data_IF_771140939722
#
_entry.id   IF_771140939722
#
_cell.length_a   1.000
_cell.length_b   1.000
_cell.length_c   1.000
_cell.angle_alpha   90.00
_cell.angle_beta   90.00
_cell.angle_gamma   90.00
#
_symmetry.space_group_name_H-M   'P 1'
#
loop_
_entity.id
_entity.type
_entity.pdbx_description
1 polymer ?
#
# COMPACT_ATOMS: atom_id res chain seq x y z
N UNK A 1 15.32 -7.15 13.52
CA UNK A 1 13.66 -6.52 13.86
C UNK A 1 13.93 -5.17 12.63
N UNK A 2 15.02 -5.75 11.21
CA UNK A 2 15.12 -5.38 9.79
C UNK A 2 14.21 -5.65 8.65
N UNK A 3 14.03 -7.10 8.95
CA UNK A 3 13.02 -7.77 8.03
C UNK A 3 11.55 -7.13 7.77
N UNK A 4 11.06 -7.09 9.16
CA UNK A 4 9.70 -6.61 9.35
C UNK A 4 9.38 -5.18 8.83
N UNK A 5 10.40 -4.36 9.04
CA UNK A 5 10.08 -2.85 8.81
C UNK A 5 10.45 -3.18 7.31
N UNK A 6 11.63 -4.05 6.62
CA UNK A 6 10.85 -3.90 4.94
C UNK A 6 10.19 -4.41 4.32
N UNK A 7 9.24 -5.41 4.92
CA UNK A 7 8.12 -6.28 4.70
C UNK A 7 6.64 -5.12 4.72
N UNK A 8 6.82 -4.25 6.02
CA UNK A 8 5.99 -3.30 5.70
C UNK A 8 6.21 -2.10 4.49
N UNK A 9 7.62 -1.57 4.96
CA UNK A 9 7.72 -0.99 3.88
C UNK A 9 7.10 -0.97 2.53
N UNK A 10 7.42 -2.51 2.17
CA UNK A 10 7.04 -3.29 0.81
C UNK A 10 5.57 -3.26 0.72
N UNK A 11 4.90 -3.59 1.75
CA UNK A 11 3.54 -3.81 1.10
C UNK A 11 2.64 -2.32 1.67
N UNK A 12 3.31 -0.91 2.24
CA UNK A 12 2.67 -0.11 2.27
C UNK A 12 3.07 0.51 0.93
N UNK A 13 4.03 0.62 0.42
CA UNK A 13 4.89 0.62 -0.92
C UNK A 13 3.91 0.33 -2.11
N UNK A 14 3.34 -0.51 -2.02
CA UNK A 14 2.50 -1.50 -3.16
C UNK A 14 0.86 -1.15 -2.67
N UNK A 15 0.35 -1.21 -1.85
CA UNK A 15 -1.25 -0.71 -1.42
C UNK A 15 -1.03 0.96 -1.50
N UNK A 16 -0.28 1.47 -1.58
CA UNK A 16 -0.17 3.36 -1.41
C UNK A 16 0.26 3.51 -2.99
N UNK A 17 0.99 2.44 -4.01
CA UNK A 17 1.44 2.96 -5.40
C UNK A 17 2.68 3.76 -4.74
N UNK A 18 3.80 4.07 -4.26
CA UNK A 18 4.44 4.69 -3.77
C UNK A 18 5.60 4.40 -4.63
N UNK A 19 5.74 5.99 -5.89
CA UNK A 19 7.34 5.79 -6.60
C UNK A 19 8.24 4.96 -5.91
N UNK A 20 9.31 4.50 -6.47
CA UNK A 20 10.26 3.75 -6.18
C UNK A 20 10.16 2.60 -4.53
N UNK A 21 9.11 2.32 -4.18
CA UNK A 21 8.54 1.69 -2.78
C UNK A 21 7.81 0.29 -3.99
N UNK A 22 7.30 0.62 -4.25
CA UNK A 22 6.15 -0.10 -5.71
C UNK A 22 7.15 -1.06 -6.35
N UNK A 23 6.44 -2.54 -6.69
CA UNK A 23 6.96 -2.95 -7.43
C UNK A 23 6.51 -3.16 -9.15
N UNK A 24 5.13 -2.65 -8.67
CA UNK A 24 4.11 -2.18 -9.84
C UNK A 24 5.07 -0.95 -11.29
N UNK A 25 5.89 -1.39 -11.98
CA UNK A 25 6.54 -0.50 -12.98
C UNK A 25 6.32 -1.08 -14.26
N UNK A 26 6.26 -0.16 -15.35
CA UNK A 26 5.81 -0.03 -16.98
C UNK A 26 6.65 -1.55 -17.11
N UNK A 27 7.73 -1.86 -16.74
CA UNK A 27 8.92 -2.89 -17.12
C UNK A 27 8.00 -4.00 -16.96
N UNK A 28 7.63 -4.36 -15.61
CA UNK A 28 6.98 -5.38 -14.82
C UNK A 28 5.54 -5.43 -15.64
N UNK A 29 5.47 -4.55 -15.97
CA UNK A 29 3.83 -4.53 -16.94
C UNK A 29 4.20 -5.47 -18.41
N UNK A 30 4.93 -4.68 -18.92
CA UNK A 30 5.61 -5.35 -20.07
C UNK A 30 5.75 -7.09 -19.93
N UNK A 31 6.66 -7.30 -18.92
CA UNK A 31 7.01 -8.74 -18.77
C UNK A 31 5.73 -9.98 -18.54
N UNK A 32 4.88 -9.33 -17.67
CA UNK A 32 3.25 -9.78 -18.04
C UNK A 32 2.69 -9.95 -19.19
N UNK A 33 3.07 -8.80 -20.07
CA UNK A 33 2.31 -9.43 -21.75
C UNK A 33 3.03 -10.34 -22.36
N UNK A 34 4.61 -10.25 -22.20
CA UNK A 34 5.24 -10.97 -22.93
C UNK A 34 4.70 -12.29 -22.70
N UNK A 35 4.84 -12.52 -21.23
CA UNK A 35 4.63 -14.02 -20.64
C UNK A 35 3.33 -14.31 -20.80
N UNK A 36 1.91 -13.21 -21.14
CA UNK A 36 1.19 -13.56 -21.65
C UNK A 36 -0.03 -14.53 -20.23
N UNK A 37 0.18 -13.21 -19.15
CA UNK A 37 -0.58 -13.42 -18.02
C UNK A 37 -0.83 -12.34 -17.24
N UNK A 38 -2.30 -12.50 -17.01
CA UNK A 38 -2.66 -10.83 -15.73
C UNK A 38 -2.82 -10.32 -16.93
N UNK A 39 -3.84 -10.65 -17.97
CA UNK A 39 -4.34 -9.44 -18.97
C UNK A 39 -4.57 -8.10 -18.26
N UNK A 40 -5.33 -8.53 -17.34
CA UNK A 40 -6.04 -6.97 -16.79
C UNK A 40 -4.93 -5.66 -16.35
N UNK A 41 -3.90 -6.29 -15.93
CA UNK A 41 -2.87 -5.90 -15.72
C UNK A 41 -1.58 -5.26 -16.78
N UNK A 42 -2.12 -5.68 -18.11
CA UNK A 42 -1.24 -4.72 -19.40
C UNK A 42 -1.57 -3.64 -19.40
N UNK A 43 -0.13 -2.62 -20.26
CA UNK A 43 -0.32 -1.54 -20.57
C UNK A 43 -1.24 -1.43 -21.25
N UNK A 44 -2.40 -0.28 -21.32
CA UNK A 44 -3.58 -0.23 -22.24
C UNK A 44 -2.96 1.35 -22.79
N UNK A 45 -2.74 1.08 -24.43
CA UNK A 45 -2.73 2.42 -25.15
C UNK A 45 -3.86 3.07 -24.98
N UNK A 46 -3.87 4.40 -24.84
CA UNK A 46 -4.92 5.53 -24.80
C UNK A 46 -4.42 6.70 -25.71
N UNK A 47 -4.53 6.36 -26.95
CA UNK A 47 -3.99 7.59 -27.57
C UNK A 47 -2.24 7.22 -27.95
N UNK A 48 -1.89 8.04 -28.04
CA UNK A 48 -0.47 8.24 -27.63
C UNK A 48 0.01 7.94 -26.63
N UNK A 49 -0.40 7.72 -25.48
CA UNK A 49 0.37 7.46 -24.14
C UNK A 49 -0.45 6.20 -24.11
N UNK A 50 0.55 5.35 -23.01
CA UNK A 50 0.79 4.66 -22.62
C UNK A 50 -0.04 4.29 -20.77
N UNK A 51 -0.85 3.86 -20.37
CA UNK A 51 -1.72 4.12 -18.70
C UNK A 51 -1.45 2.61 -18.60
N UNK A 52 -0.61 2.64 -17.20
CA UNK A 52 -0.69 1.60 -16.38
C UNK A 52 -2.16 1.74 -15.84
N UNK A 53 -2.62 0.16 -15.69
CA UNK A 53 -3.98 0.09 -15.48
C UNK A 53 -3.37 -0.08 -13.98
N UNK A 54 -4.45 0.67 -12.71
CA UNK A 54 -4.32 -0.02 -11.21
C UNK A 54 -4.64 -1.14 -11.08
N UNK A 55 -3.43 -2.02 -10.50
CA UNK A 55 -4.03 -3.04 -9.49
C UNK A 55 -4.57 -3.54 -8.20
N UNK A 56 -5.31 -4.71 -8.47
CA UNK A 56 -6.63 -4.69 -7.27
C UNK A 56 -6.43 -4.51 -6.12
N UNK A 57 -4.80 -4.76 -5.79
CA UNK A 57 -3.70 -4.60 -4.38
C UNK A 57 -4.07 -2.89 -3.82
N UNK A 58 -4.14 -2.45 -4.86
CA UNK A 58 -3.83 -0.86 -5.33
C UNK A 58 -4.93 -0.05 -4.74
N UNK A 59 -4.73 1.18 -3.71
CA UNK A 59 -5.43 1.98 -3.70
C UNK A 59 -5.95 2.73 -4.40
N UNK A 60 -7.27 3.31 -4.75
CA UNK A 60 -6.93 4.21 -5.20
C UNK A 60 -6.40 6.04 -4.77
N UNK A 61 -6.93 6.43 -5.74
CA UNK A 61 -6.22 8.01 -4.71
C UNK A 61 -7.15 8.39 -3.74
N UNK A 62 -8.81 7.98 -4.08
CA UNK A 62 -9.67 8.67 -2.72
C UNK A 62 -9.28 7.95 -1.37
N UNK A 63 -8.81 6.18 -1.74
CA UNK A 63 -8.56 5.64 -0.72
C UNK A 63 -7.03 5.51 0.03
N UNK A 64 -6.32 6.20 -0.65
CA UNK A 64 -4.82 6.38 -0.09
C UNK A 64 -5.61 7.69 1.01
N UNK A 65 -6.28 8.89 0.29
CA UNK A 65 -6.41 10.03 1.03
C UNK A 65 -7.49 9.05 2.41
N UNK A 66 -8.46 8.54 2.35
CA UNK A 66 -9.10 7.68 3.48
C UNK A 66 -8.45 7.37 4.47
N UNK A 67 -7.47 6.33 3.75
CA UNK A 67 -6.14 5.60 4.43
C UNK A 67 -5.45 6.37 5.73
N UNK A 68 -4.76 7.70 4.64
CA UNK A 68 -4.03 8.39 5.36
C UNK A 68 -4.91 9.08 6.67
N UNK A 69 -6.05 9.58 6.60
CA UNK A 69 -6.86 10.26 7.30
C UNK A 69 -7.43 9.75 8.92
N UNK A 70 -7.71 8.02 8.05
CA UNK A 70 -8.03 7.27 9.38
C UNK A 70 -6.82 6.86 10.16
N UNK A 71 -5.59 6.82 9.60
CA UNK A 71 -4.13 6.32 10.05
C UNK A 71 -3.76 7.27 11.01
N UNK A 72 -4.22 9.04 10.71
CA UNK A 72 -4.08 9.69 11.71
C UNK A 72 -4.70 10.07 12.75
N UNK A 73 -6.18 9.25 12.91
CA UNK A 73 -7.05 9.90 13.71
C UNK A 73 -6.51 8.71 14.72
N UNK A 74 -6.08 7.43 14.30
CA UNK A 74 -6.20 6.10 15.41
C UNK A 74 -4.63 7.05 16.37
N UNK A 75 -5.32 6.33 17.59
CA UNK A 75 -4.50 6.75 18.96
C UNK A 75 -4.80 5.58 20.08
N UNK A 76 -3.45 5.60 20.64
CA UNK A 76 -2.88 4.55 21.60
C UNK A 76 -3.12 5.24 22.82
N UNK A 77 -4.10 5.15 23.64
CA UNK A 77 -4.15 6.14 24.65
C UNK A 77 -3.81 5.33 26.18
N UNK A 78 -3.38 3.92 26.35
CA UNK A 78 -2.34 3.61 27.22
C UNK A 78 -1.16 3.68 26.77
N UNK A 79 -0.64 3.90 25.47
CA UNK A 79 0.68 3.97 25.36
C UNK A 79 1.63 3.11 24.61
N UNK A 80 0.66 2.11 24.15
CA UNK A 80 1.11 0.79 23.16
C UNK A 80 1.10 1.00 22.08
N UNK A 81 1.71 2.12 21.88
CA UNK A 81 2.55 2.06 20.13
C UNK A 81 2.43 3.90 20.38
N UNK A 82 3.73 4.12 19.80
CA UNK A 82 3.69 6.18 19.57
C UNK A 82 3.06 6.13 18.47
N UNK A 83 2.59 7.87 18.52
CA UNK A 83 1.80 8.54 17.70
C UNK A 83 2.02 8.49 16.28
N UNK A 84 1.43 7.56 15.56
CA UNK A 84 1.98 6.94 14.43
C UNK A 84 1.51 8.47 13.27
N UNK A 85 0.65 9.62 13.30
CA UNK A 85 0.56 10.20 12.64
C UNK A 85 1.66 11.05 12.49
N UNK A 86 2.48 11.56 13.26
CA UNK A 86 3.92 12.17 13.26
C UNK A 86 4.66 11.39 12.05
N UNK A 87 4.62 10.30 11.57
CA UNK A 87 5.21 9.88 10.10
C UNK A 87 4.17 9.78 8.92
N UNK A 88 3.48 10.91 9.15
CA UNK A 88 2.27 11.12 7.42
C UNK A 88 2.08 12.27 7.08
N UNK A 89 2.56 12.24 5.95
CA UNK A 89 2.51 13.29 5.25
C UNK A 89 0.63 13.50 4.29
N UNK A 90 -0.03 14.18 4.87
CA UNK A 90 -1.28 14.01 4.13
C UNK A 90 -1.51 14.82 2.97
N UNK A 91 -0.74 15.65 2.43
CA UNK A 91 -0.34 16.51 1.02
C UNK A 91 -0.04 15.59 0.42
N UNK A 92 0.95 14.91 0.51
CA UNK A 92 1.87 13.74 -0.35
C UNK A 92 1.07 12.17 -0.48
N UNK A 93 -0.16 12.09 0.54
CA UNK A 93 -0.09 11.00 1.29
C UNK A 93 0.39 9.77 1.11
N UNK A 94 1.64 10.40 1.67
CA UNK A 94 2.87 9.52 2.07
C UNK A 94 3.26 9.01 3.52
N UNK A 95 3.70 8.32 3.97
CA UNK A 95 4.27 7.74 5.16
C UNK A 95 5.65 7.51 4.81
N UNK A 96 6.29 7.86 5.92
CA UNK A 96 7.84 8.26 6.21
C UNK A 96 8.39 8.32 8.32
N UNK A 97 9.64 8.12 8.00
CA UNK A 97 9.47 7.78 9.31
C UNK A 97 9.26 7.00 10.34
N UNK A 98 9.02 5.72 9.82
CA UNK A 98 8.21 4.44 10.57
C UNK A 98 9.78 3.78 11.65
N UNK A 99 9.36 3.60 12.87
CA UNK A 99 10.36 3.06 13.00
C UNK A 99 9.63 1.38 13.17
N UNK A 100 10.94 0.28 13.69
CA UNK A 100 10.50 -0.96 13.77
C UNK A 100 9.24 -1.20 14.48
N UNK A 101 8.70 -1.03 15.55
CA UNK A 101 8.12 -0.43 16.46
C UNK A 101 6.39 -0.69 15.87
N UNK A 102 6.61 1.01 14.96
CA UNK A 102 5.31 1.47 13.73
C UNK A 102 4.78 0.33 13.46
N UNK A 103 6.24 -0.34 12.60
CA UNK A 103 5.91 -1.35 11.82
C UNK A 103 5.12 -2.27 11.69
N UNK A 104 5.73 -3.19 13.34
CA UNK A 104 5.08 -4.00 13.81
C UNK A 104 3.55 -3.71 14.00
N UNK A 105 3.34 -2.90 14.36
CA UNK A 105 2.00 -2.49 14.80
C UNK A 105 0.56 -2.07 13.76
N UNK A 106 1.71 -1.73 12.87
CA UNK A 106 0.95 -1.34 11.32
C UNK A 106 0.98 -2.65 10.92
N UNK A 107 1.52 -3.78 10.85
CA UNK A 107 1.46 -5.22 10.18
C UNK A 107 -0.26 -5.36 10.73
N UNK A 108 0.44 -6.05 12.48
CA UNK A 108 -0.33 -6.43 12.88
C UNK A 108 -1.74 -5.85 13.12
N UNK A 109 -1.67 -5.47 13.41
CA UNK A 109 -3.02 -4.63 13.88
C UNK A 109 -3.97 -3.81 13.13
N UNK A 110 -3.25 -2.78 11.92
CA UNK A 110 -3.45 -1.72 11.27
C UNK A 110 -3.97 -1.66 10.22
N UNK A 111 -2.94 -2.53 9.21
CA UNK A 111 -3.25 -2.77 7.71
C UNK A 111 -3.85 -3.76 7.66
N UNK A 112 -4.15 -5.09 8.53
CA UNK A 112 -5.45 -5.82 8.85
C UNK A 112 -6.98 -5.44 8.76
N UNK A 113 -7.25 -4.14 9.00
CA UNK A 113 -8.37 -3.54 9.61
C UNK A 113 -8.39 -2.47 7.95
N UNK A 114 -7.38 -1.99 7.87
CA UNK A 114 -7.47 -0.93 6.38
C UNK A 114 -8.00 -1.73 5.22
N UNK A 115 -6.78 -2.92 5.20
CA UNK A 115 -7.54 -3.75 3.79
C UNK A 115 -8.59 -4.43 3.80
N UNK A 116 -9.48 -4.84 5.00
CA UNK A 116 -10.52 -5.36 5.13
C UNK A 116 -11.42 -4.28 4.52
N UNK A 117 -11.18 -3.00 5.01
CA UNK A 117 -12.48 -1.79 4.13
C UNK A 117 -12.06 -1.30 3.08
N UNK A 118 -11.09 -1.37 2.71
CA UNK A 118 -10.55 -0.65 1.18
C UNK A 118 -10.04 -1.43 0.06
N UNK A 119 -9.68 -2.71 0.42
CA UNK A 119 -9.67 -3.76 -0.87
C UNK A 119 -10.32 -4.54 -1.33
N UNK A 120 -10.64 -5.12 -2.39
CA UNK A 120 -11.00 -6.08 -3.04
C UNK A 120 -11.16 -7.42 -2.30
N UNK A 121 -12.54 -8.48 -1.36
CA UNK A 121 -12.65 -9.60 -0.71
C UNK A 121 -11.99 -10.51 -1.42
N UNK A 122 -11.67 -10.74 -2.77
CA UNK A 122 -10.69 -11.92 -2.96
C UNK A 122 -9.15 -11.77 -2.89
N UNK A 123 -8.50 -10.10 -2.17
CA UNK A 123 -7.16 -10.03 -2.23
C UNK A 123 -6.83 -9.57 -0.90
N UNK A 124 -8.08 -9.07 0.24
CA UNK A 124 -7.91 -8.70 1.54
C UNK A 124 -7.37 -10.16 2.82
N UNK A 125 -8.01 -10.91 2.35
CA UNK A 125 -8.12 -12.54 3.21
C UNK A 125 -6.73 -12.72 2.86
N UNK A 126 -5.61 -12.84 1.68
CA UNK A 126 -3.97 -12.91 1.66
C UNK A 126 -3.30 -11.62 2.42
N UNK A 127 -3.79 -10.28 2.32
CA UNK A 127 -3.02 -9.68 3.13
C UNK A 127 -3.12 -9.98 4.77
N UNK A 128 -4.47 -10.22 5.40
CA UNK A 128 -4.77 -10.22 6.33
C UNK A 128 -3.71 -11.51 7.28
N UNK A 129 -3.69 -12.63 6.24
CA UNK A 129 -3.18 -13.85 6.79
C UNK A 129 -1.45 -13.62 6.85
N UNK A 130 -0.56 -12.48 6.04
CA UNK A 130 0.58 -12.46 6.26
C UNK A 130 0.86 -12.51 8.08
#
# INVERSE_FOLDING_TARGET
MHIEKNICDSILGTLMNIDGKTKESAKARLDLEAMRIKKELHLVKKGEKFIIPPALFTFSNEEKKKFCHWLKSVKFPDGYASNISRCMNISESNISGLKSHDCHVLLQQLIPIAVRGYLDTNVAPTLIEL
#
